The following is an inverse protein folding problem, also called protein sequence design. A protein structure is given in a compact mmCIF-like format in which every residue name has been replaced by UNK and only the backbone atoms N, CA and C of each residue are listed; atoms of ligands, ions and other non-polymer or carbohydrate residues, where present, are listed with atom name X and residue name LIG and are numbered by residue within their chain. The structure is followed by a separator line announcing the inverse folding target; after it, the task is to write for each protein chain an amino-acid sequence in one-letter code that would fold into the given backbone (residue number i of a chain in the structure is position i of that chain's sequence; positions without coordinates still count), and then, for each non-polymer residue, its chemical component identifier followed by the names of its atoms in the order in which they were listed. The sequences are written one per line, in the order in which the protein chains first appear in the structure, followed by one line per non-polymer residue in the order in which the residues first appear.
data_IF_427478656470
#
_entry.id   IF_427478656470
#
_cell.length_a   1.000
_cell.length_b   1.000
_cell.length_c   1.000
_cell.angle_alpha   90.00
_cell.angle_beta   90.00
_cell.angle_gamma   90.00
#
_symmetry.space_group_name_H-M   'P 1'
#
loop_
_entity.id
_entity.type
_entity.pdbx_description
1 polymer ?
#
# COMPACT_ATOMS: atom_id res chain seq x y z
N UNK A 1 27.09 -17.13 -51.47
CA UNK A 1 25.75 -16.25 -50.59
C UNK A 1 25.54 -16.78 -48.92
N UNK A 2 26.15 -15.93 -48.56
CA UNK A 2 26.65 -15.70 -47.23
C UNK A 2 25.06 -15.46 -45.98
N UNK A 3 24.09 -16.26 -46.42
CA UNK A 3 23.31 -15.29 -44.96
C UNK A 3 23.30 -15.34 -44.09
N UNK A 4 23.51 -14.32 -43.19
CA UNK A 4 23.86 -13.76 -41.76
C UNK A 4 22.68 -13.72 -41.10
N UNK A 5 21.83 -14.80 -40.43
CA UNK A 5 20.78 -14.39 -39.46
C UNK A 5 21.17 -13.77 -38.35
N UNK A 6 20.49 -12.61 -38.21
CA UNK A 6 20.21 -11.86 -36.78
C UNK A 6 19.66 -12.41 -36.58
N UNK A 7 19.90 -13.63 -35.16
CA UNK A 7 19.38 -13.95 -34.13
C UNK A 7 18.94 -12.44 -32.69
N UNK A 8 17.98 -11.92 -33.49
CA UNK A 8 17.52 -10.49 -32.32
C UNK A 8 16.81 -11.65 -31.24
N UNK A 9 18.03 -11.61 -30.16
CA UNK A 9 17.75 -11.86 -28.55
C UNK A 9 16.79 -11.16 -28.09
N UNK A 10 15.77 -11.25 -28.46
CA UNK A 10 14.67 -10.54 -27.23
C UNK A 10 14.78 -10.92 -25.84
N UNK A 11 15.94 -10.32 -25.06
CA UNK A 11 15.55 -9.79 -24.10
C UNK A 11 14.27 -9.53 -23.32
N UNK A 12 13.09 -10.24 -22.60
CA UNK A 12 12.37 -9.51 -22.10
C UNK A 12 12.61 -8.87 -20.95
N UNK A 13 12.76 -7.28 -21.26
CA UNK A 13 12.77 -6.51 -20.04
C UNK A 13 12.03 -6.78 -18.93
N UNK A 14 12.52 -7.81 -18.36
CA UNK A 14 11.97 -8.29 -17.21
C UNK A 14 12.13 -6.44 -16.24
N UNK A 15 10.74 -5.48 -16.67
CA UNK A 15 10.17 -4.62 -15.41
C UNK A 15 10.17 -5.12 -14.09
N UNK A 16 11.13 -5.17 -13.38
CA UNK A 16 11.63 -5.53 -11.71
C UNK A 16 10.42 -4.53 -11.12
N UNK A 17 8.99 -4.65 -11.13
CA UNK A 17 8.28 -4.41 -10.78
C UNK A 17 8.44 -3.83 -8.70
N UNK A 18 9.06 -2.55 -8.98
CA UNK A 18 9.32 -2.23 -7.85
C UNK A 18 8.46 -1.79 -6.63
N UNK A 19 7.98 -2.64 -5.89
CA UNK A 19 6.73 -2.15 -4.84
C UNK A 19 6.93 -1.44 -3.99
N UNK A 20 6.25 -0.39 -3.26
CA UNK A 20 6.09 0.50 -2.67
C UNK A 20 6.79 0.24 -1.22
N UNK A 21 7.69 0.86 -1.01
CA UNK A 21 7.86 1.43 0.39
C UNK A 21 7.77 1.25 1.24
N UNK A 22 7.40 0.76 2.42
CA UNK A 22 6.23 1.32 3.50
C UNK A 22 6.55 0.45 4.83
N UNK A 23 6.05 1.29 5.57
CA UNK A 23 6.06 0.58 7.21
C UNK A 23 4.31 0.39 7.78
N UNK A 24 4.13 -1.30 8.09
CA UNK A 24 2.73 -1.58 8.35
C UNK A 24 3.11 -0.11 10.22
N UNK A 25 2.17 0.50 9.91
CA UNK A 25 2.20 1.17 11.40
C UNK A 25 0.66 1.02 12.39
N UNK A 26 0.04 0.12 12.03
CA UNK A 26 -1.07 -0.57 12.69
C UNK A 26 -2.08 -0.89 11.64
N UNK A 27 -3.19 -1.91 12.38
CA UNK A 27 -4.52 -2.19 12.22
C UNK A 27 -4.63 -3.24 12.99
N UNK A 28 -5.84 -4.17 12.32
CA UNK A 28 -6.57 -4.96 12.97
C UNK A 28 -6.01 -6.21 12.44
N UNK A 29 -4.82 -6.37 12.11
CA UNK A 29 -4.12 -8.07 11.80
C UNK A 29 -3.00 -7.92 12.96
N UNK A 30 -3.43 -8.77 13.69
CA UNK A 30 -3.17 -9.30 14.93
C UNK A 30 -1.50 -9.91 14.38
N UNK A 31 -1.16 -10.34 12.87
CA UNK A 31 0.11 -11.42 13.27
C UNK A 31 1.28 -10.18 12.43
N UNK A 32 1.15 -8.74 12.68
CA UNK A 32 2.22 -7.81 12.63
C UNK A 32 1.88 -6.82 13.29
N UNK A 33 3.46 -6.69 14.16
CA UNK A 33 3.82 -5.58 15.19
C UNK A 33 3.54 -4.18 14.23
N UNK A 34 3.11 -3.16 14.66
CA UNK A 34 3.10 -1.57 14.34
C UNK A 34 4.82 -1.32 14.28
N UNK A 35 5.30 -0.79 13.05
CA UNK A 35 6.40 -0.09 12.64
C UNK A 35 7.29 -1.45 12.09
N UNK A 36 6.48 -2.02 11.49
CA UNK A 36 7.09 -3.14 10.62
C UNK A 36 7.69 -2.44 9.36
N UNK A 37 9.01 -2.45 8.97
CA UNK A 37 9.05 -2.05 7.36
C UNK A 37 8.92 -3.15 6.75
N UNK A 38 8.95 -2.64 5.28
CA UNK A 38 8.54 -3.72 3.73
C UNK A 38 8.21 -3.38 3.13
N UNK A 39 7.31 -3.77 1.98
CA UNK A 39 7.19 -3.33 0.51
C UNK A 39 5.53 -3.99 0.31
N UNK A 40 5.26 -3.11 -0.08
CA UNK A 40 3.59 -3.58 -0.90
C UNK A 40 3.64 -3.64 -1.95
N UNK A 41 3.70 -4.98 -2.51
CA UNK A 41 3.35 -5.47 -3.85
C UNK A 41 2.07 -5.33 -4.24
N UNK A 42 2.33 -4.94 -5.12
CA UNK A 42 0.35 -4.89 -6.41
C UNK A 42 0.79 -5.78 -7.60
N UNK A 43 2.04 -7.12 -8.09
CA UNK A 43 1.99 -7.25 -8.92
C UNK A 43 1.19 -8.37 -9.30
N UNK A 44 0.25 -8.72 -7.80
CA UNK A 44 -0.90 -9.85 -8.51
C UNK A 44 -2.32 -9.41 -9.08
N UNK A 45 -3.19 -9.95 -9.70
CA UNK A 45 -4.36 -9.44 -9.95
C UNK A 45 -5.10 -9.48 -9.05
N UNK A 46 -5.43 -10.53 -8.20
CA UNK A 46 -6.22 -10.89 -7.08
C UNK A 46 -5.78 -10.35 -5.46
N UNK A 47 -4.67 -9.85 -5.31
CA UNK A 47 -4.55 -9.20 -4.05
C UNK A 47 -3.36 -8.63 -3.62
N UNK A 48 -3.31 -7.57 -3.03
CA UNK A 48 -2.32 -6.51 -2.53
C UNK A 48 -1.12 -7.55 -1.70
N UNK A 49 0.15 -7.58 -1.87
CA UNK A 49 0.97 -8.21 -0.94
C UNK A 49 1.79 -7.59 0.41
N UNK A 50 1.75 -7.11 1.04
CA UNK A 50 3.07 -6.42 2.06
C UNK A 50 3.48 -7.38 2.57
N UNK A 51 4.93 -7.34 2.60
CA UNK A 51 5.86 -8.40 2.79
C UNK A 51 6.70 -7.83 3.81
N UNK A 52 7.09 -8.09 4.88
CA UNK A 52 8.00 -7.50 6.00
C UNK A 52 8.43 -8.25 6.37
N UNK A 53 9.71 -8.43 7.18
CA UNK A 53 10.24 -9.28 7.57
C UNK A 53 9.63 -10.13 8.76
N UNK A 54 9.13 -9.90 9.64
CA UNK A 54 8.32 -9.51 10.62
C UNK A 54 7.04 -10.62 10.43
N UNK A 55 6.67 -10.50 8.98
CA UNK A 55 5.58 -11.61 8.70
C UNK A 55 4.69 -11.02 7.37
N UNK A 56 3.29 -10.89 7.15
CA UNK A 56 2.76 -10.57 5.70
C UNK A 56 1.58 -10.68 5.83
N UNK A 57 1.01 -9.35 5.36
CA UNK A 57 -0.21 -9.13 5.07
C UNK A 57 -1.01 -9.31 3.95
N UNK A 58 -1.84 -10.14 3.00
CA UNK A 58 -2.73 -10.09 2.28
C UNK A 58 -4.36 -9.68 2.29
N UNK A 59 -3.99 -8.87 0.78
CA UNK A 59 -5.39 -7.81 1.00
C UNK A 59 -6.10 -8.05 -0.28
N UNK A 60 -7.21 -9.18 -1.11
CA UNK A 60 -8.00 -9.13 -1.46
C UNK A 60 -8.55 -7.63 -2.60
N UNK A 61 -7.91 -7.70 -3.63
CA UNK A 61 -8.43 -6.73 -4.26
C UNK A 61 -10.15 -6.47 -3.96
N UNK A 62 -11.21 -7.55 -4.05
CA UNK A 62 -12.09 -8.17 -4.65
C UNK A 62 -12.92 -7.39 -2.84
N UNK A 63 -12.26 -7.71 -1.85
CA UNK A 63 -12.96 -7.23 -0.40
C UNK A 63 -12.37 -5.90 -0.18
N UNK A 64 -11.70 -5.48 -0.94
CA UNK A 64 -11.20 -4.13 -0.47
C UNK A 64 -12.30 -3.31 -0.55
N UNK A 65 -12.96 -1.95 0.76
CA UNK A 65 -13.70 -1.28 0.94
C UNK A 65 -13.24 -0.07 0.92
N UNK A 66 -12.41 0.21 1.75
CA UNK A 66 -11.72 1.58 1.62
C UNK A 66 -10.49 1.79 1.17
N UNK A 67 -10.25 2.45 0.40
CA UNK A 67 -8.68 3.51 -0.03
C UNK A 67 -8.65 4.71 1.02
N UNK A 68 -7.94 5.27 2.02
CA UNK A 68 -7.69 6.29 1.94
C UNK A 68 -6.76 6.81 2.70
N UNK A 69 -6.08 8.29 1.87
CA UNK A 69 -4.98 8.55 1.87
C UNK A 69 -4.44 9.95 2.75
N UNK A 70 -3.93 10.42 3.71
CA UNK A 70 -3.63 11.18 4.23
C UNK A 70 -1.94 11.45 4.76
N UNK A 71 -2.20 12.57 5.94
CA UNK A 71 -0.82 13.33 6.16
C UNK A 71 -0.81 12.39 7.28
N UNK A 72 -2.02 12.27 7.81
CA UNK A 72 -2.14 12.30 9.43
C UNK A 72 -2.80 10.65 9.60
N UNK A 73 -2.79 10.53 10.43
CA UNK A 73 -3.65 9.05 11.00
C UNK A 73 -5.24 9.59 11.20
N UNK A 74 -5.99 9.27 10.87
CA UNK A 74 -7.18 9.65 10.95
C UNK A 74 -8.06 9.15 12.82
N UNK A 75 -8.42 10.00 13.26
CA UNK A 75 -8.26 9.67 15.13
C UNK A 75 -9.83 8.64 14.84
N UNK A 76 -10.47 8.09 14.34
CA UNK A 76 -11.30 7.42 13.99
C UNK A 76 -10.65 5.81 13.96
N UNK A 77 -9.15 5.81 13.49
CA UNK A 77 -8.17 4.20 13.94
C UNK A 77 -7.87 4.24 14.59
N UNK A 78 -7.47 5.56 15.29
CA UNK A 78 -6.53 5.60 16.52
C UNK A 78 -7.33 5.13 17.65
N UNK A 79 -8.59 4.99 18.09
CA UNK A 79 -8.99 4.61 18.93
C UNK A 79 -9.71 3.38 18.67
N UNK A 80 -9.44 3.04 17.60
CA UNK A 80 -10.05 1.19 17.11
C UNK A 80 -8.65 0.16 17.10
N UNK A 81 -7.71 0.95 16.82
CA UNK A 81 -6.61 0.35 16.71
C UNK A 81 -5.28 0.51 17.44
N UNK A 82 -4.62 -0.09 18.14
CA UNK A 82 -3.36 0.05 18.90
C UNK A 82 -2.06 0.63 17.91
N UNK A 83 -2.43 2.10 17.79
CA UNK A 83 -1.26 2.87 16.91
C UNK A 83 -0.30 2.98 17.77
N UNK A 84 1.23 2.65 17.86
CA UNK A 84 2.11 3.46 18.59
C UNK A 84 2.25 5.04 18.82
N UNK A 85 1.91 5.25 19.86
CA UNK A 85 1.47 7.00 20.05
C UNK A 85 2.98 7.73 20.01
N UNK A 86 4.01 7.27 19.54
CA UNK A 86 5.08 7.88 18.69
C UNK A 86 4.86 8.13 17.03
N UNK A 87 3.86 7.46 16.95
CA UNK A 87 3.28 8.02 15.32
C UNK A 87 2.21 8.95 15.36
N UNK A 88 1.79 9.34 16.48
CA UNK A 88 0.70 10.46 16.43
C UNK A 88 1.72 11.60 16.73
N UNK A 89 2.79 11.44 17.31
CA UNK A 89 3.41 12.60 17.67
C UNK A 89 4.31 13.08 16.79
N UNK A 90 4.63 12.89 15.48
CA UNK A 90 5.52 13.24 14.79
C UNK A 90 5.17 14.66 14.18
N UNK A 91 5.74 15.85 13.99
CA UNK A 91 5.49 16.98 13.19
C UNK A 91 5.67 16.74 12.23
N UNK A 92 6.53 15.58 11.35
CA UNK A 92 6.83 15.44 9.88
C UNK A 92 5.52 15.26 9.57
N UNK A 93 5.34 15.82 7.99
CA UNK A 93 4.02 15.31 7.05
C UNK A 93 4.42 13.85 7.08
N UNK A 94 3.66 13.22 6.96
CA UNK A 94 3.93 11.62 6.45
C UNK A 94 2.66 11.41 5.83
N UNK A 95 3.33 10.07 4.95
CA UNK A 95 1.97 9.53 3.52
C UNK A 95 1.83 8.15 4.11
N UNK A 96 0.20 8.15 5.15
CA UNK A 96 -0.45 7.43 5.33
C UNK A 96 -1.86 6.66 4.01
N UNK A 97 -1.54 5.72 4.09
CA UNK A 97 -2.35 4.71 3.28
C UNK A 97 -3.07 3.64 4.51
N UNK A 98 -4.21 3.88 4.03
CA UNK A 98 -5.43 3.27 5.32
C UNK A 98 -5.97 2.22 4.12
N UNK A 99 -6.06 0.98 4.06
CA UNK A 99 -6.91 0.02 3.50
C UNK A 99 -7.53 -0.71 4.25
N UNK A 100 -8.87 -0.09 3.87
CA UNK A 100 -10.15 -1.11 4.63
C UNK A 100 -10.58 -1.91 3.83
N UNK A 101 -10.80 -3.44 4.64
CA UNK A 101 -11.92 -4.86 3.26
C UNK A 101 -11.97 -5.68 4.58
N UNK A 102 -12.99 -6.23 4.07
CA UNK A 102 -13.94 -7.39 5.11
C UNK A 102 -13.20 -8.66 5.03
N UNK A 103 -12.71 -9.05 5.51
CA UNK A 103 -12.29 -10.72 6.48
C UNK A 103 -12.98 -12.14 5.47
N UNK A 104 -12.70 -13.33 5.75
CA UNK A 104 -13.44 -14.21 4.81
C UNK A 104 -14.99 -14.21 6.08
N UNK A 105 -14.95 -13.89 6.95
CA UNK A 105 -16.03 -14.21 7.99
C UNK A 105 -16.78 -13.18 7.65
N UNK A 106 -16.67 -11.90 6.91
CA UNK A 106 -17.01 -10.44 6.61
C UNK A 106 -17.29 -9.60 7.78
N UNK A 107 -16.04 -10.20 8.51
CA UNK A 107 -15.78 -8.70 9.45
C UNK A 107 -15.06 -7.77 9.10
N UNK A 108 -15.44 -6.32 9.53
CA UNK A 108 -14.45 -5.22 8.80
C UNK A 108 -12.99 -5.41 9.14
N UNK A 109 -12.15 -4.93 8.29
CA UNK A 109 -10.22 -5.09 8.82
C UNK A 109 -9.94 -4.08 8.11
N UNK A 110 -8.64 -3.35 8.78
CA UNK A 110 -8.16 -2.13 8.07
C UNK A 110 -6.31 -2.78 8.88
N UNK A 111 -5.77 -2.25 7.61
CA UNK A 111 -4.06 -2.07 7.47
C UNK A 111 -3.98 -0.47 7.33
N UNK A 112 -3.22 0.11 8.11
CA UNK A 112 -2.35 1.43 7.85
C UNK A 112 -0.98 1.33 7.53
N UNK A 113 -0.65 1.87 6.88
CA UNK A 113 0.74 1.91 6.02
C UNK A 113 1.04 3.06 6.27
N UNK A 114 2.59 3.20 6.40
CA UNK A 114 3.32 5.05 6.02
C UNK A 114 4.00 4.20 4.66
N UNK A 115 3.77 5.22 3.75
CA UNK A 115 4.25 4.80 2.38
C UNK A 115 5.70 6.01 2.46
N UNK A 116 6.17 5.44 1.70
CA UNK A 116 7.87 6.05 1.22
C UNK A 116 7.37 7.52 0.38
N UNK A 117 7.83 8.82 0.78
CA UNK A 117 7.42 9.71 -0.78
C UNK A 117 7.52 9.55 -1.88
N UNK A 118 8.31 9.10 -2.24
CA UNK A 118 8.99 9.17 -3.66
C UNK A 118 7.46 7.78 -4.00
N UNK A 119 7.03 6.60 -3.50
CA UNK A 119 6.58 5.51 -3.73
C UNK A 119 4.89 5.50 -3.91
N UNK A 120 4.47 6.69 -2.69
CA UNK A 120 2.76 6.96 -2.78
C UNK A 120 1.93 7.02 -4.33
N UNK A 121 2.59 7.81 -4.92
CA UNK A 121 1.36 7.80 -6.37
C UNK A 121 1.34 6.28 -7.00
N UNK A 122 2.70 5.79 -7.15
CA UNK A 122 2.70 4.79 -7.95
C UNK A 122 1.72 3.35 -7.19
N UNK A 123 1.66 3.55 -5.52
CA UNK A 123 0.85 2.69 -4.88
C UNK A 123 -0.70 3.22 -5.21
N UNK A 124 -0.57 4.02 -4.50
CA UNK A 124 -2.29 4.69 -4.95
C UNK A 124 -3.06 4.91 -6.43
N UNK A 125 -1.75 4.69 -7.51
CA UNK A 125 -2.40 4.54 -8.60
C UNK A 125 -3.01 2.82 -8.99
N UNK A 126 -2.00 2.24 -8.39
CA UNK A 126 -2.12 0.94 -8.92
C UNK A 126 -2.96 -0.07 -8.26
N UNK A 127 -3.44 0.44 -6.75
CA UNK A 127 -4.58 0.35 -6.07
C UNK A 127 -6.13 0.76 -6.42
N UNK A 128 -5.98 1.90 -6.83
CA UNK A 128 -7.45 2.20 -7.35
C UNK A 128 -7.69 1.12 -8.85
N UNK A 129 -6.52 1.24 -9.98
CA UNK A 129 -6.75 0.27 -11.04
C UNK A 129 -7.16 -1.38 -10.60
N UNK A 130 -6.04 -1.35 -9.31
CA UNK A 130 -6.35 -2.95 -9.20
C UNK A 130 -7.81 -3.71 -8.44
N UNK A 131 -8.49 -2.37 -7.38
CA UNK A 131 -9.65 -2.66 -6.60
C UNK A 131 -10.87 -1.90 -7.28
N UNK A 132 -10.55 -1.03 -8.30
CA UNK A 132 -11.74 -0.42 -8.79
C UNK A 132 -12.14 0.64 -7.82
N UNK A 133 -11.61 0.94 -6.94
CA UNK A 133 -12.22 2.09 -5.58
C UNK A 133 -11.37 3.33 -6.07
N UNK A 134 -11.81 4.43 -5.74
CA UNK A 134 -11.43 5.45 -5.96
C UNK A 134 -10.33 5.74 -4.12
N UNK A 135 -9.45 6.61 -4.50
CA UNK A 135 -8.88 7.22 -3.26
C UNK A 135 -9.23 7.96 -2.19
N UNK A 136 -10.06 8.02 -1.29
CA UNK A 136 -10.10 8.96 -0.23
C UNK A 136 -9.53 9.76 0.18
N UNK A 137 -9.11 11.12 -0.04
CA UNK A 137 -7.91 12.17 0.54
C UNK A 137 -8.84 12.53 1.56
N UNK A 138 -7.69 12.93 2.43
CA UNK A 138 -7.99 13.71 3.84
C UNK A 138 -8.43 15.21 3.59
N UNK A 139 -7.88 15.58 2.47
CA UNK A 139 -7.83 17.31 2.28
C UNK A 139 -7.10 17.44 1.08
N UNK A 140 -7.32 19.02 1.03
CA UNK A 140 -7.12 19.51 -0.76
C UNK A 140 -4.98 19.08 -0.41
N UNK A 141 -4.60 19.22 0.79
CA UNK A 141 -3.45 18.94 0.91
C UNK A 141 -2.64 17.75 0.68
N UNK A 142 -3.50 16.76 1.40
CA UNK A 142 -3.64 15.25 1.03
C UNK A 142 -3.84 14.78 -0.81
N UNK A 143 -4.82 15.22 -0.96
CA UNK A 143 -5.20 15.43 -2.99
C UNK A 143 -3.82 15.66 -3.38
N UNK A 144 -3.09 17.13 -3.41
CA UNK A 144 -1.86 17.71 -3.98
C UNK A 144 -0.69 16.51 -3.70
N UNK A 145 -0.23 16.02 -2.65
CA UNK A 145 1.00 14.78 -2.03
C UNK A 145 0.41 13.78 -2.99
N UNK A 146 -0.50 13.38 -2.79
CA UNK A 146 -1.10 11.97 -3.35
C UNK A 146 -0.79 11.82 -5.03
N UNK A 147 -1.37 13.05 -5.65
CA UNK A 147 -0.71 12.94 -7.01
C UNK A 147 0.15 13.26 -7.89
N UNK A 148 1.20 14.09 -7.08
CA UNK A 148 2.92 14.51 -6.72
C UNK A 148 2.39 15.58 -7.82
#
# INVERSE_FOLDING_TARGET
MRLLACLLMLFPLLAEERGGRAEYVGGTVAALPGGSPGVIRTTSQQFMWFQAKAGNVLVPYARVNLLEYGQKVDRRYVLAILISPLLLFSKKRQHFLTVGYTDEEGRQQAAIFRVNKGDVRAVLVSLEVKTGRKVEYQDEEARKAGKG
#
